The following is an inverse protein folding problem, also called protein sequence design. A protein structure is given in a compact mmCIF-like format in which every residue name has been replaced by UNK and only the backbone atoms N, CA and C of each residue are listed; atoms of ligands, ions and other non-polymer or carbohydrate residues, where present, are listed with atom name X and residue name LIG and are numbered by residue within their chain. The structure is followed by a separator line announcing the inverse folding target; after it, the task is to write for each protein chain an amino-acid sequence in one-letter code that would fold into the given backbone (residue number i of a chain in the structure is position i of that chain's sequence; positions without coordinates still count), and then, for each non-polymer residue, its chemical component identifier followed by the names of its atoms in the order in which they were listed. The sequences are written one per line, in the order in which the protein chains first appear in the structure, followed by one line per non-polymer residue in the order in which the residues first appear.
data_IF_569850529441
#
_entry.id   IF_569850529441
#
_cell.length_a   1.000
_cell.length_b   1.000
_cell.length_c   1.000
_cell.angle_alpha   90.00
_cell.angle_beta   90.00
_cell.angle_gamma   90.00
#
_symmetry.space_group_name_H-M   'P 1'
#
loop_
_entity.id
_entity.type
_entity.pdbx_description
1 polymer ?
#
# COMPACT_ATOMS: atom_id res chain seq x y z
N UNK A 1 -1.98 6.93 -18.49
CA UNK A 1 -1.92 6.06 -18.42
C UNK A 1 -3.19 5.90 -18.22
N UNK A 2 -4.41 5.03 -18.83
CA UNK A 2 -5.90 4.75 -18.16
C UNK A 2 -5.72 3.40 -16.76
N UNK A 3 -5.08 4.00 -15.50
CA UNK A 3 -5.55 2.57 -14.68
C UNK A 3 -7.23 2.60 -14.34
N UNK A 4 -7.30 1.26 -15.21
CA UNK A 4 -9.17 1.36 -15.08
C UNK A 4 -9.22 -0.02 -15.27
N UNK A 5 -8.09 -1.12 -14.59
CA UNK A 5 -8.65 -2.29 -13.12
C UNK A 5 -7.87 -2.12 -12.03
N UNK A 6 -9.33 -2.25 -10.96
CA UNK A 6 -8.87 -2.75 -9.43
C UNK A 6 -8.01 -3.95 -9.35
N UNK A 7 -6.48 -3.21 -9.63
CA UNK A 7 -5.29 -4.44 -9.78
C UNK A 7 -5.19 -4.45 -7.86
N UNK A 8 -5.11 -5.45 -7.33
CA UNK A 8 -4.85 -5.50 -6.11
C UNK A 8 -4.15 -7.38 -5.76
N UNK A 9 -2.35 -6.47 -5.64
CA UNK A 9 -1.23 -7.44 -4.86
C UNK A 9 -1.90 -8.18 -4.08
N UNK A 10 -1.61 -9.93 -4.45
CA UNK A 10 -1.38 -10.44 -2.86
C UNK A 10 -0.09 -9.90 -1.81
N UNK A 11 -0.66 -9.68 -1.25
CA UNK A 11 0.13 -9.13 -0.17
C UNK A 11 0.83 -10.65 0.76
N UNK A 12 2.43 -10.66 0.36
CA UNK A 12 3.35 -11.66 0.92
C UNK A 12 3.15 -11.29 2.57
N UNK A 13 3.34 -10.24 3.06
CA UNK A 13 4.03 -9.92 4.34
C UNK A 13 2.66 -10.11 5.21
N UNK A 14 2.89 -11.05 6.21
CA UNK A 14 1.59 -11.02 7.80
C UNK A 14 1.52 -9.63 8.12
N UNK A 15 0.40 -9.47 8.92
CA UNK A 15 -0.05 -8.90 9.21
C UNK A 15 0.68 -8.01 10.36
N UNK A 16 1.33 -9.04 11.44
CA UNK A 16 2.09 -8.56 12.17
C UNK A 16 3.74 -8.02 11.42
N UNK A 17 3.88 -8.75 9.88
CA UNK A 17 5.20 -8.05 9.83
C UNK A 17 5.11 -6.33 9.47
N UNK A 18 4.22 -6.38 8.51
CA UNK A 18 3.85 -4.77 8.30
C UNK A 18 3.18 -3.81 9.41
N UNK A 19 2.54 -4.47 10.78
CA UNK A 19 2.47 -3.53 11.70
C UNK A 19 3.89 -3.08 12.45
N UNK A 20 4.61 -4.40 12.78
CA UNK A 20 5.86 -4.21 12.60
C UNK A 20 7.16 -3.13 12.25
N UNK A 21 6.98 -3.12 10.94
CA UNK A 21 7.76 -2.14 9.71
C UNK A 21 7.12 -0.29 10.04
N UNK A 22 5.93 -0.68 10.09
CA UNK A 22 5.20 0.52 10.39
C UNK A 22 5.88 0.80 11.93
N UNK A 23 5.99 0.51 12.74
CA UNK A 23 6.51 1.07 14.22
C UNK A 23 7.91 1.08 13.68
N UNK A 24 8.66 0.54 13.29
CA UNK A 24 10.26 1.00 12.95
C UNK A 24 10.49 2.20 12.00
N UNK A 25 9.44 2.41 11.66
CA UNK A 25 9.31 3.39 10.53
C UNK A 25 9.60 5.11 11.04
N UNK A 26 9.88 6.20 10.45
CA UNK A 26 10.34 7.37 11.23
C UNK A 26 9.74 8.09 9.85
N UNK A 27 10.18 8.28 8.70
CA UNK A 27 9.47 8.68 7.81
C UNK A 27 8.05 8.33 7.62
N UNK A 28 6.60 9.34 7.80
CA UNK A 28 5.42 9.71 7.54
C UNK A 28 5.05 8.73 6.04
N UNK A 29 5.47 9.91 5.05
CA UNK A 29 5.56 8.56 3.84
C UNK A 29 5.39 7.20 4.03
N UNK A 30 6.85 6.76 4.31
CA UNK A 30 6.89 5.15 4.03
C UNK A 30 5.82 4.80 5.03
N UNK A 31 5.46 5.36 6.32
CA UNK A 31 4.60 4.89 6.99
C UNK A 31 2.68 4.79 6.37
N UNK A 32 2.43 5.39 5.35
CA UNK A 32 1.28 5.58 4.45
C UNK A 32 1.31 4.33 3.56
N UNK A 33 3.26 4.00 2.85
CA UNK A 33 2.69 2.68 2.14
C UNK A 33 2.36 1.53 2.70
N UNK A 34 3.41 1.31 3.99
CA UNK A 34 3.15 0.32 4.80
C UNK A 34 1.70 0.18 5.19
N UNK A 35 0.95 1.04 5.65
CA UNK A 35 -0.14 1.02 6.55
C UNK A 35 -1.53 0.78 5.16
N UNK A 36 -1.25 1.50 3.95
CA UNK A 36 -1.95 0.86 2.49
C UNK A 36 -1.89 -0.32 2.42
N UNK A 37 -0.55 -1.24 2.69
CA UNK A 37 -0.80 -2.40 2.13
C UNK A 37 -1.20 -3.32 3.73
N UNK A 38 -1.24 -2.55 4.60
CA UNK A 38 -1.85 -3.35 6.26
C UNK A 38 -3.52 -3.23 5.75
N UNK A 39 -3.90 -2.44 5.63
CA UNK A 39 -5.53 -1.99 5.12
C UNK A 39 -5.91 -2.74 4.42
N UNK A 40 -5.04 -3.24 3.02
CA UNK A 40 -5.60 -3.58 1.72
C UNK A 40 -5.61 -5.68 2.26
N UNK A 41 -4.39 -5.62 3.10
CA UNK A 41 -3.82 -7.60 3.76
C UNK A 41 -5.62 -7.62 4.57
N UNK A 42 -5.69 -6.20 5.34
CA UNK A 42 -7.39 -6.79 6.48
C UNK A 42 -8.39 -6.35 5.76
N UNK A 43 -8.09 -6.69 4.25
CA UNK A 43 -9.72 -6.64 3.79
C UNK A 43 -10.17 -5.15 3.84
N UNK A 44 -10.35 -4.10 4.84
CA UNK A 44 -10.99 -2.91 5.21
C UNK A 44 -10.79 -2.13 3.92
N UNK A 45 -9.91 -2.24 3.13
CA UNK A 45 -10.40 -1.37 1.67
C UNK A 45 -10.80 -2.56 0.53
N UNK A 46 -11.57 -1.97 0.01
CA UNK A 46 -12.18 -3.02 -1.03
C UNK A 46 -11.83 -2.50 -3.19
N UNK A 47 -11.44 -0.96 -2.39
CA UNK A 47 -10.78 -0.74 -3.82
C UNK A 47 -9.68 0.69 -3.56
N UNK A 48 -8.97 0.78 -4.64
CA UNK A 48 -7.56 2.22 -4.37
C UNK A 48 -8.34 3.65 -3.89
N UNK A 49 -9.63 3.74 -4.43
CA UNK A 49 -10.14 4.61 -4.08
C UNK A 49 -10.58 4.53 -2.48
N UNK A 50 -11.18 3.62 -1.80
CA UNK A 50 -11.24 3.39 -0.52
C UNK A 50 -10.13 3.23 0.52
N UNK A 51 -8.94 2.78 -0.28
CA UNK A 51 -7.07 3.33 0.59
C UNK A 51 -6.78 4.69 0.68
N UNK A 52 -7.21 5.20 -0.73
CA UNK A 52 -6.54 6.76 -0.90
C UNK A 52 -7.54 7.64 0.45
N UNK A 53 -8.71 7.59 0.38
CA UNK A 53 -9.53 8.29 1.33
C UNK A 53 -9.24 7.84 2.87
N UNK A 54 -8.79 6.46 3.46
CA UNK A 54 -8.56 6.18 4.36
C UNK A 54 -7.12 6.59 4.86
N UNK A 55 -6.06 6.77 3.46
CA UNK A 55 -4.64 7.20 4.26
C UNK A 55 -4.59 8.45 3.95
N UNK A 56 -5.23 9.37 2.86
CA UNK A 56 -5.36 10.52 2.41
C UNK A 56 -4.82 10.98 1.36
N UNK A 57 -4.37 10.26 0.72
CA UNK A 57 -3.27 10.28 -0.35
C UNK A 57 -4.69 10.70 -2.07
N UNK A 58 -3.84 10.80 -2.97
CA UNK A 58 -4.27 10.62 -4.25
C UNK A 58 -4.82 9.03 -4.20
N UNK A 59 -5.87 8.61 -5.18
CA UNK A 59 -5.91 7.39 -5.92
C UNK A 59 -5.09 7.04 -7.31
N UNK A 60 -4.54 7.99 -7.89
CA UNK A 60 -3.28 7.61 -8.57
C UNK A 60 -2.11 7.43 -8.04
N UNK A 61 -1.89 7.57 -6.73
CA UNK A 61 -0.25 7.73 -6.04
C UNK A 61 -0.50 5.76 -5.61
N UNK A 62 -1.63 5.84 -4.78
CA UNK A 62 -2.08 4.39 -4.23
C UNK A 62 -2.06 3.88 -5.67
N UNK A 63 -2.54 3.21 -6.51
CA UNK A 63 -2.58 2.39 -7.57
C UNK A 63 -0.87 2.52 -8.00
N UNK A 64 -0.15 3.76 -7.89
CA UNK A 64 1.15 3.37 -8.47
C UNK A 64 1.96 2.38 -7.36
N UNK A 65 1.71 2.62 -6.21
CA UNK A 65 2.26 1.80 -5.17
C UNK A 65 1.96 0.57 -5.04
N UNK A 66 0.51 0.48 -5.29
CA UNK A 66 0.46 -1.07 -5.42
C UNK A 66 1.19 -2.04 -7.13
N UNK A 67 0.99 -0.92 -7.69
CA UNK A 67 1.81 -1.66 -9.06
C UNK A 67 2.75 -1.95 -8.67
N UNK A 68 3.93 -0.89 -8.23
CA UNK A 68 5.42 -0.70 -7.80
C UNK A 68 5.71 -2.17 -6.83
N UNK A 69 4.94 -2.63 -5.39
CA UNK A 69 4.53 -3.23 -5.02
C UNK A 69 4.65 -4.52 -5.27
N UNK A 70 3.55 -4.90 -6.66
CA UNK A 70 3.06 -6.41 -7.12
C UNK A 70 4.51 -6.81 -8.06
N UNK A 71 5.06 -5.23 -8.64
CA UNK A 71 6.08 -5.77 -9.75
C UNK A 71 7.79 -6.05 -8.97
N UNK A 72 7.86 -5.00 -7.79
CA UNK A 72 8.89 -5.78 -7.15
C UNK A 72 9.02 -5.83 -6.09
N UNK A 73 7.55 -5.54 -5.35
CA UNK A 73 8.07 -6.20 -3.70
C UNK A 73 7.93 -5.27 -2.72
N UNK A 74 8.00 -5.28 -1.22
CA UNK A 74 7.98 -3.98 -0.68
C UNK A 74 9.13 -3.04 -0.48
N UNK A 75 10.68 -3.85 -0.89
CA UNK A 75 11.79 -2.72 -0.51
C UNK A 75 11.39 -1.76 -2.02
N UNK A 76 11.10 -1.86 -2.70
CA UNK A 76 11.29 -1.22 -4.12
C UNK A 76 10.21 -0.14 -3.86
N UNK A 77 8.66 -0.43 -3.09
CA UNK A 77 8.33 0.63 -2.41
C UNK A 77 8.91 1.54 -1.66
N UNK A 78 9.42 1.04 -0.56
CA UNK A 78 9.85 1.99 0.57
C UNK A 78 11.26 3.00 -0.14
N UNK A 79 11.25 2.16 -1.59
CA UNK A 79 12.58 3.58 -2.00
C UNK A 79 11.73 4.48 -2.83
N UNK A 80 10.60 4.05 -3.27
CA UNK A 80 10.46 5.43 -4.34
C UNK A 80 9.86 6.73 -3.30
#
# INVERSE_FOLDING_TARGET
MMFSQSFFPEVRETLNDLERLFHEQNQLDLKDKIAALYLFKLGRAKNSADLARIIGQDVTTIEQWLEIYSRQGLKALLTI
#
